data_IF_490721685777
#
_entry.id   IF_490721685777
#
_cell.length_a   1.000
_cell.length_b   1.000
_cell.length_c   1.000
_cell.angle_alpha   90.00
_cell.angle_beta   90.00
_cell.angle_gamma   90.00
#
_symmetry.space_group_name_H-M   'P 1'
#
loop_
_entity.id
_entity.type
_entity.pdbx_description
1 polymer ?
#
# COMPACT_ATOMS: atom_id res chain seq x y z
N UNK A 1 12.32 3.12 8.06
CA UNK A 1 11.91 2.92 6.59
C UNK A 1 10.64 1.74 6.88
N UNK A 2 11.12 0.57 7.39
CA UNK A 2 9.97 -0.48 8.07
C UNK A 2 8.45 0.39 7.79
N UNK A 3 8.32 1.17 9.17
CA UNK A 3 7.27 1.46 8.93
C UNK A 3 6.31 2.38 7.57
N UNK A 4 6.94 2.72 6.73
CA UNK A 4 6.98 3.29 5.37
C UNK A 4 6.18 2.09 4.36
N UNK A 5 6.91 0.76 4.61
CA UNK A 5 6.75 -0.22 3.54
C UNK A 5 5.65 -0.55 3.89
N UNK A 6 5.33 -0.96 5.20
CA UNK A 6 3.80 -1.64 5.60
C UNK A 6 2.80 -0.39 5.56
N UNK A 7 3.17 0.72 5.43
CA UNK A 7 1.95 2.49 5.48
C UNK A 7 1.70 1.82 3.81
N UNK A 8 2.68 1.42 2.83
CA UNK A 8 2.47 1.16 1.71
C UNK A 8 1.80 0.25 1.41
N UNK A 9 2.39 -0.83 1.94
CA UNK A 9 1.66 -1.91 1.41
C UNK A 9 -0.16 -2.01 1.84
N UNK A 10 -0.37 -1.07 2.81
CA UNK A 10 -2.03 -0.17 3.61
C UNK A 10 -2.49 0.16 2.50
N UNK A 11 -1.65 1.10 1.64
CA UNK A 11 -2.09 1.97 0.65
C UNK A 11 -2.65 1.07 -0.57
N UNK A 12 -1.99 0.24 -1.13
CA UNK A 12 -2.28 -0.74 -2.75
C UNK A 12 -2.55 -1.83 -1.84
N UNK A 13 -3.36 -1.85 -0.27
CA UNK A 13 -3.79 -3.36 0.00
C UNK A 13 -3.07 -4.65 -0.27
N UNK A 14 -1.50 -4.99 -0.11
CA UNK A 14 -0.95 -5.70 -0.07
C UNK A 14 -1.01 -6.94 1.10
N UNK A 15 -1.63 -7.80 1.55
CA UNK A 15 -1.27 -8.23 2.25
C UNK A 15 -0.58 -9.95 2.02
N UNK A 16 -0.07 -9.49 1.11
CA UNK A 16 1.16 -10.81 1.15
C UNK A 16 2.28 -10.45 0.97
N UNK A 17 3.00 -9.56 1.17
CA UNK A 17 4.09 -8.75 1.69
C UNK A 17 5.26 -9.64 2.61
N UNK A 18 6.33 -10.27 2.50
CA UNK A 18 7.17 -10.99 3.37
C UNK A 18 8.30 -10.33 3.59
N UNK A 19 8.97 -10.86 4.27
CA UNK A 19 10.60 -10.40 4.00
C UNK A 19 11.15 -10.86 2.69
N UNK A 20 10.86 -12.01 2.09
CA UNK A 20 11.23 -12.38 1.13
C UNK A 20 11.26 -11.39 -0.07
N UNK A 21 10.48 -10.47 0.17
CA UNK A 21 9.35 -9.37 -0.54
C UNK A 21 10.74 -8.20 -0.77
N UNK A 22 11.52 -8.02 0.48
CA UNK A 22 12.36 -6.93 0.60
C UNK A 22 13.83 -7.29 0.27
N UNK A 23 14.27 -6.29 -0.68
CA UNK A 23 15.66 -6.45 -1.16
C UNK A 23 16.46 -5.49 -0.41
N UNK A 24 17.51 -5.63 0.71
CA UNK A 24 17.87 -5.07 1.68
C UNK A 24 19.35 -4.13 0.19
N UNK A 25 18.91 -2.99 0.28
CA UNK A 25 20.03 -1.90 -0.42
C UNK A 25 21.23 -1.56 0.54
N UNK A 26 22.03 -0.37 0.05
CA UNK A 26 23.28 0.18 0.90
C UNK A 26 22.33 1.49 1.96
N UNK A 27 23.08 1.28 3.22
CA UNK A 27 22.23 2.68 4.23
C UNK A 27 21.05 2.35 5.03
N UNK A 28 20.89 0.31 5.19
CA UNK A 28 19.42 0.21 5.56
C UNK A 28 18.11 0.50 4.90
N UNK A 29 18.53 1.07 3.77
CA UNK A 29 17.36 1.03 2.51
C UNK A 29 16.79 -0.30 2.15
N UNK A 30 15.21 -0.32 1.80
CA UNK A 30 15.21 -1.63 1.07
C UNK A 30 14.00 -1.56 -0.20
N UNK A 31 14.07 -1.96 -1.07
CA UNK A 31 13.78 -1.70 -2.71
C UNK A 31 12.30 -3.20 -2.22
N UNK A 32 11.42 -2.42 -2.72
CA UNK A 32 10.33 -3.61 -2.99
C UNK A 32 9.61 -4.22 -4.01
N UNK A 33 10.00 -5.43 -3.80
CA UNK A 33 9.47 -6.42 -4.96
C UNK A 33 8.12 -7.55 -4.84
N UNK A 34 8.02 -8.36 -6.22
CA UNK A 34 6.48 -8.86 -6.19
C UNK A 34 5.31 -7.99 -5.32
N UNK A 35 4.61 -7.19 -6.34
CA UNK A 35 2.88 -6.33 -6.19
C UNK A 35 2.17 -6.98 -7.18
N UNK A 36 2.34 -8.57 -7.18
CA UNK A 36 1.08 -9.20 -7.65
C UNK A 36 0.27 -9.28 -6.92
N UNK A 37 -0.10 -9.13 -5.44
CA UNK A 37 -0.92 -8.75 -4.68
C UNK A 37 -1.85 -7.93 -4.29
N UNK A 38 -1.06 -6.72 -5.17
CA UNK A 38 -2.13 -5.19 -5.05
C UNK A 38 -3.64 -5.45 -5.44
N UNK A 39 -4.24 -5.09 -3.92
CA UNK A 39 -5.46 -4.79 -4.43
C UNK A 39 -6.15 -5.91 -3.99
N UNK A 40 -5.18 -7.13 -3.42
CA UNK A 40 -6.02 -8.69 -3.22
C UNK A 40 -6.11 -9.18 -4.88
N UNK A 41 -4.93 -8.85 -5.98
CA UNK A 41 -4.98 -9.42 -6.56
C UNK A 41 -5.81 -9.14 -8.33
N UNK A 42 -4.82 -8.57 -9.45
CA UNK A 42 -5.40 -8.08 -10.55
C UNK A 42 -6.61 -9.22 -11.28
N UNK A 43 -6.60 -10.38 -10.28
CA UNK A 43 -7.73 -11.11 -11.23
C UNK A 43 -8.96 -10.60 -10.68
N UNK A 44 -8.64 -9.96 -9.03
CA UNK A 44 -10.06 -9.50 -8.31
C UNK A 44 -10.71 -7.88 -8.60
N UNK A 45 -10.29 -7.12 -9.83
CA UNK A 45 -10.24 -5.62 -9.87
C UNK A 45 -11.44 -5.70 -10.35
N UNK A 46 -12.52 -6.44 -10.18
CA UNK A 46 -14.09 -5.54 -10.12
C UNK A 46 -14.79 -5.72 -8.83
N UNK A 47 -14.94 -4.65 -8.53
CA UNK A 47 -15.57 -3.99 -7.15
C UNK A 47 -14.75 -4.01 -6.17
N UNK A 48 -13.27 -3.01 -6.40
CA UNK A 48 -12.54 -2.39 -5.55
C UNK A 48 -13.18 -1.47 -4.45
N UNK A 49 -12.85 -1.59 -2.86
CA UNK A 49 -13.71 -1.59 -1.86
C UNK A 49 -12.48 -0.33 -1.31
N UNK A 50 -11.89 0.64 -1.65
CA UNK A 50 -11.22 1.58 -0.91
C UNK A 50 -11.06 1.70 0.88
N UNK A 51 -12.31 1.37 1.48
CA UNK A 51 -12.08 1.09 2.88
C UNK A 51 -11.84 -0.26 3.33
N UNK A 52 -11.49 -1.57 2.70
CA UNK A 52 -11.33 -2.61 2.92
C UNK A 52 -9.66 -2.40 4.02
N UNK A 53 -10.26 -2.67 5.04
CA UNK A 53 -8.72 -3.10 5.58
C UNK A 53 -7.90 -4.53 5.98
N UNK A 54 -6.61 -4.06 5.56
CA UNK A 54 -5.78 -5.22 5.16
C UNK A 54 -5.20 -5.57 6.18
N UNK A 55 -4.79 -6.53 6.38
CA UNK A 55 -3.85 -7.05 7.45
C UNK A 55 -2.67 -7.01 6.60
N UNK A 56 -1.43 -6.72 7.57
CA UNK A 56 -0.33 -6.77 7.05
C UNK A 56 0.65 -7.77 7.77
N UNK A 57 1.29 -9.24 6.27
CA UNK A 57 1.81 -10.35 7.32
C UNK A 57 3.02 -9.63 7.45
N UNK A 58 3.72 -8.90 6.63
CA UNK A 58 4.99 -8.38 7.07
C UNK A 58 4.84 -7.97 8.54
N UNK A 59 4.09 -7.02 8.91
CA UNK A 59 4.54 -6.45 10.27
C UNK A 59 3.88 -7.82 11.49
N UNK A 60 3.23 -8.52 11.14
CA UNK A 60 2.59 -10.02 11.88
C UNK A 60 4.19 -10.62 11.82
N UNK A 61 4.74 -11.09 10.69
CA UNK A 61 6.02 -11.84 10.72
C UNK A 61 6.77 -10.90 11.97
N UNK A 62 7.59 -10.31 11.86
CA UNK A 62 8.26 -9.21 12.37
C UNK A 62 7.96 -9.33 13.59
N UNK A 63 6.57 -8.85 14.02
CA UNK A 63 6.84 -8.55 15.82
C UNK A 63 5.00 -9.17 16.01
N UNK A 64 4.81 -10.24 15.03
CA UNK A 64 3.79 -11.08 15.79
C UNK A 64 2.05 -10.33 15.93
N UNK A 65 1.70 -10.17 17.14
CA UNK A 65 0.70 -9.04 17.74
C UNK A 65 0.99 -8.59 18.54
N UNK A 66 2.41 -7.76 18.75
CA UNK A 66 2.80 -6.67 19.42
C UNK A 66 3.11 -6.25 18.85
N UNK A 67 2.99 -5.16 17.72
CA UNK A 67 3.55 -3.90 17.11
C UNK A 67 3.94 -2.68 17.85
N UNK A 68 5.43 -2.52 18.03
CA UNK A 68 5.85 -1.42 18.64
C UNK A 68 4.98 -0.05 18.39
N UNK A 69 5.08 1.00 19.56
CA UNK A 69 4.66 1.65 18.74
C UNK A 69 5.03 3.13 18.26
N UNK A 70 6.41 2.42 18.26
CA UNK A 70 7.19 3.18 17.36
C UNK A 70 7.28 3.44 16.12
N UNK A 71 6.34 2.16 15.79
CA UNK A 71 6.55 1.51 14.53
C UNK A 71 4.82 1.62 13.73
N UNK A 72 4.01 1.65 14.66
CA UNK A 72 2.72 2.22 14.53
C UNK A 72 2.38 3.98 14.29
N UNK A 73 2.94 4.42 15.27
CA UNK A 73 3.31 6.16 14.79
C UNK A 73 3.75 6.24 13.54
N UNK A 74 5.08 5.40 12.84
CA UNK A 74 5.88 5.14 12.12
C UNK A 74 5.05 5.48 10.65
N UNK A 75 3.81 4.63 10.81
CA UNK A 75 3.05 4.14 9.61
C UNK A 75 2.04 5.29 9.54
N UNK A 76 2.10 5.93 10.48
CA UNK A 76 0.81 6.70 10.61
C UNK A 76 1.48 8.11 9.80
N UNK A 77 2.72 8.68 10.23
CA UNK A 77 2.83 9.62 9.85
C UNK A 77 3.79 9.19 8.12
N UNK A 78 4.23 8.42 7.80
CA UNK A 78 4.07 7.99 6.64
C UNK A 78 2.65 8.01 5.78
N UNK A 79 1.87 7.56 6.23
CA UNK A 79 0.17 7.84 5.21
C UNK A 79 0.18 9.01 4.92
N UNK A 80 0.16 9.95 5.87
CA UNK A 80 0.08 11.18 5.89
C UNK A 80 0.48 12.50 4.71
N UNK A 81 1.62 11.57 3.65
CA UNK A 81 2.09 12.31 2.05
C UNK A 81 1.47 10.67 0.96
N UNK A 82 0.91 10.28 1.66
CA UNK A 82 0.07 9.32 0.31
C UNK A 82 -0.44 9.32 -0.56
N UNK A 83 -1.47 10.52 -0.18
CA UNK A 83 -2.28 11.58 -1.31
C UNK A 83 -1.82 12.12 -2.26
N UNK A 84 -0.74 13.34 -1.38
CA UNK A 84 0.12 13.82 -2.58
C UNK A 84 0.97 13.16 -3.31
N UNK A 85 1.41 11.59 -2.86
CA UNK A 85 2.38 11.03 -3.60
C UNK A 85 1.18 10.62 -4.60
N UNK A 86 0.51 9.81 -4.49
CA UNK A 86 -0.28 8.93 -5.82
C UNK A 86 -0.69 10.33 -6.62
N UNK A 87 -1.02 11.47 -6.14
CA UNK A 87 -1.85 12.71 -7.41
C UNK A 87 -0.51 13.18 -7.60
N UNK A 88 0.52 12.90 -7.46
CA UNK A 88 2.42 13.39 -8.46
C UNK A 88 2.97 12.04 -9.20
N UNK A 89 1.85 11.26 -8.50
CA UNK A 89 2.51 9.70 -9.43
C UNK A 89 1.56 9.32 -10.52
N UNK A 90 0.22 9.91 -10.24
CA UNK A 90 -0.95 9.39 -11.27
C UNK A 90 -0.45 9.52 -12.76
N UNK A 91 -0.03 10.53 -13.32
CA UNK A 91 0.18 10.28 -14.72
C UNK A 91 0.98 9.40 -15.33
N UNK A 92 2.05 8.85 -14.53
CA UNK A 92 3.12 7.80 -15.01
C UNK A 92 2.38 6.45 -14.55
N UNK A 93 1.48 5.96 -13.41
CA UNK A 93 0.82 5.27 -13.85
C UNK A 93 -0.25 4.86 -14.49
N UNK A 94 -0.91 6.05 -14.86
CA UNK A 94 -2.38 6.04 -15.99
C UNK A 94 -1.43 5.82 -17.32
N UNK A 95 -0.15 6.19 -17.82
CA UNK A 95 0.62 5.42 -18.57
C UNK A 95 0.88 4.12 -18.71
N UNK A 96 1.91 3.87 -17.51
CA UNK A 96 1.71 2.14 -17.65
C UNK A 96 0.57 1.96 -17.78
N UNK A 97 -0.74 1.93 -17.00
CA UNK A 97 -1.65 0.80 -17.30
C UNK A 97 -2.37 1.06 -19.05
N UNK A 98 -2.11 2.09 -19.35
CA UNK A 98 -2.39 2.53 -21.13
C UNK A 98 -1.50 1.44 -21.84
N UNK A 99 -0.20 1.14 -21.55
CA UNK A 99 0.85 0.70 -22.07
C UNK A 99 1.13 -1.07 -22.06
N UNK A 100 0.85 -1.76 -20.77
CA UNK A 100 0.65 -2.57 -19.95
C UNK A 100 -1.06 -3.05 -20.56
N UNK A 101 -2.36 -2.54 -20.75
CA UNK A 101 -3.49 -2.68 -21.90
C UNK A 101 -3.81 -2.71 -22.95
N UNK A 102 -2.36 -2.53 -23.52
CA UNK A 102 -2.59 -2.63 -24.98
C UNK A 102 -3.63 -1.76 -25.73
N UNK A 103 -4.24 -0.35 -24.14
CA UNK A 103 -4.87 0.58 -25.01
C UNK A 103 -6.40 -0.41 -25.07
N UNK A 104 -6.58 -1.29 -24.53
CA UNK A 104 -8.13 -1.84 -23.90
C UNK A 104 -8.04 -0.76 -22.57
N UNK A 105 -8.97 0.03 -22.27
CA UNK A 105 -9.75 0.33 -21.09
C UNK A 105 -10.88 -0.27 -20.67
N UNK A 106 -9.78 -1.09 -19.89
CA UNK A 106 -10.15 -2.20 -18.85
C UNK A 106 -10.17 -1.81 -17.47
N UNK A 107 -10.64 -2.94 -16.70
CA UNK A 107 -10.71 -3.01 -14.90
C UNK A 107 -9.11 -2.36 -14.66
N UNK A 108 -7.98 -2.35 -15.09
CA UNK A 108 -7.21 -1.72 -14.77
C UNK A 108 -6.89 0.05 -14.79
N UNK A 109 -7.51 0.68 -15.56
CA UNK A 109 -8.00 2.22 -15.20
C UNK A 109 -8.73 2.31 -13.57
N UNK A 110 -10.14 1.38 -13.03
CA UNK A 110 -10.37 1.58 -11.88
C UNK A 110 -9.49 1.86 -10.80
N UNK A 111 -7.86 1.27 -11.38
CA UNK A 111 -7.26 1.10 -9.83
C UNK A 111 -6.39 2.84 -9.39
N UNK A 112 -6.19 3.76 -10.77
CA UNK A 112 -6.24 4.81 -10.45
C UNK A 112 -7.51 6.00 -9.41
N UNK A 113 -8.40 5.45 -9.27
CA UNK A 113 -9.41 6.23 -8.50
C UNK A 113 -9.69 5.18 -7.10
N UNK A 114 -9.24 4.06 -7.15
CA UNK A 114 -9.27 3.46 -5.84
C UNK A 114 -7.77 3.70 -5.35
N UNK A 115 -6.69 3.54 -5.77
CA UNK A 115 -5.89 4.10 -5.37
C UNK A 115 -5.84 5.60 -4.45
N UNK A 116 -6.18 6.42 -5.13
CA UNK A 116 -6.66 8.16 -4.72
C UNK A 116 -7.52 8.02 -3.20
N UNK A 117 -8.64 7.36 -3.55
CA UNK A 117 -9.38 7.20 -1.95
C UNK A 117 -9.04 6.44 -1.11
N UNK A 118 -7.81 5.49 -1.69
CA UNK A 118 -6.95 5.36 -0.90
C UNK A 118 -6.26 5.87 0.03
N UNK A 119 -5.34 6.40 -0.54
CA UNK A 119 -4.88 7.31 0.24
C UNK A 119 -5.49 8.74 0.30
N UNK A 120 -6.22 8.92 0.24
CA UNK A 120 -6.94 10.12 0.90
C UNK A 120 -7.61 9.45 2.33
N UNK A 121 -7.57 8.41 2.60
CA UNK A 121 -8.01 7.18 3.58
C UNK A 121 -7.31 6.80 4.93
N UNK A 122 -5.70 6.70 3.88
CA UNK A 122 -4.54 5.73 4.45
C UNK A 122 -4.31 6.88 6.10
N UNK A 123 -4.39 7.96 6.62
CA UNK A 123 -3.75 7.96 8.08
C UNK A 123 -4.93 7.36 8.79
N UNK A 124 -6.35 8.25 8.20
CA UNK A 124 -7.46 7.13 9.36
C UNK A 124 -7.65 5.97 9.21
N UNK A 125 -7.31 5.34 8.09
CA UNK A 125 -7.77 3.44 7.93
C UNK A 125 -6.22 2.99 9.26
N UNK A 126 -5.07 3.26 8.66
CA UNK A 126 -3.84 2.87 9.82
C UNK A 126 -4.23 3.25 10.94
N UNK A 127 -4.77 4.18 11.45
CA UNK A 127 -5.54 4.99 12.66
C UNK A 127 -6.06 3.95 13.50
N UNK A 128 -7.42 3.67 12.86
CA UNK A 128 -8.25 2.75 13.20
C UNK A 128 -7.74 1.04 13.34
N UNK A 129 -6.86 1.08 12.06
CA UNK A 129 -6.14 -0.84 12.40
C UNK A 129 -5.31 -1.07 13.13
N UNK A 130 -4.34 -0.05 13.76
CA UNK A 130 -3.61 0.13 14.71
C UNK A 130 -3.61 0.37 16.27
N UNK A 131 -5.20 0.85 16.24
CA UNK A 131 -5.77 1.26 17.23
C UNK A 131 -4.68 2.29 18.25
N UNK A 132 -4.36 3.22 17.70
CA UNK A 132 -3.56 4.82 17.75
C UNK A 132 -4.87 5.51 18.44
N UNK A 133 -5.22 5.49 19.59
CA UNK A 133 -6.04 6.51 20.19
C UNK A 133 -5.33 8.30 20.07
N UNK A 134 -6.80 9.11 19.60
CA UNK A 134 -6.34 10.34 19.68
C UNK A 134 -5.86 10.80 21.10
#
# INVERSE_FOLDING_TARGET
MLPSVIAFDDLVANSDRSEDNLIAVRNGDFVLVDHAEIAGGLSRLHGFDANTQTRSFLADEIFGANVPHAVKSGMMVAAESHYETVQAARGEIEQWLDLLSAGKRTTAHDIVPYLVERARMSPQRIRDGQGLLV
#
